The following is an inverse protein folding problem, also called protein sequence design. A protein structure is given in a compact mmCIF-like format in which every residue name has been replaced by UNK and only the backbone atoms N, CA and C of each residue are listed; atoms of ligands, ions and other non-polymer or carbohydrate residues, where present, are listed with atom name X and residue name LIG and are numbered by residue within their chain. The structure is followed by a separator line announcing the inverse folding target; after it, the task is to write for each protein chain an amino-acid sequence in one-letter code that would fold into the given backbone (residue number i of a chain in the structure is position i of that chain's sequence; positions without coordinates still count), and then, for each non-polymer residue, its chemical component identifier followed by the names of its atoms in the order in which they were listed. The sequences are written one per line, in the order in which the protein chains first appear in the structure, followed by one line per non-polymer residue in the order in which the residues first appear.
data_IF_249415280527
#
_entry.id   IF_249415280527
#
_cell.length_a   1.000
_cell.length_b   1.000
_cell.length_c   1.000
_cell.angle_alpha   90.00
_cell.angle_beta   90.00
_cell.angle_gamma   90.00
#
_symmetry.space_group_name_H-M   'P 1'
#
loop_
_entity.id
_entity.type
_entity.pdbx_description
1 polymer ?
#
# COMPACT_ATOMS: atom_id res chain seq x y z
N UNK A 1 -25.81 -16.72 10.84
CA UNK A 1 -26.69 -16.04 9.33
C UNK A 1 -26.18 -14.32 9.18
N UNK A 2 -26.91 -13.44 9.97
CA UNK A 2 -26.60 -12.14 9.40
C UNK A 2 -25.21 -11.79 10.07
N UNK A 3 -24.40 -12.24 10.44
CA UNK A 3 -23.00 -12.15 10.76
C UNK A 3 -22.12 -12.56 9.94
N UNK A 4 -22.57 -13.96 9.40
CA UNK A 4 -22.21 -14.68 8.73
C UNK A 4 -22.02 -13.79 7.34
N UNK A 5 -23.01 -13.09 6.75
CA UNK A 5 -22.91 -12.29 5.33
C UNK A 5 -22.30 -11.12 5.45
N UNK A 6 -22.40 -10.38 6.90
CA UNK A 6 -21.48 -9.42 7.05
C UNK A 6 -19.41 -9.96 6.90
N UNK A 7 -19.56 -11.16 7.54
CA UNK A 7 -18.51 -11.62 7.29
C UNK A 7 -17.69 -11.35 6.02
N UNK A 8 -18.57 -12.62 4.79
CA UNK A 8 -18.18 -12.60 3.36
C UNK A 8 -17.91 -11.00 3.06
N UNK A 9 -19.36 -10.02 3.34
CA UNK A 9 -19.07 -8.94 2.54
C UNK A 9 -17.87 -8.11 3.26
N UNK A 10 -17.85 -8.19 4.14
CA UNK A 10 -16.07 -7.80 4.50
C UNK A 10 -14.64 -7.76 3.30
N UNK A 11 -15.20 -9.29 3.37
CA UNK A 11 -14.07 -10.23 2.91
C UNK A 11 -13.98 -9.46 1.40
N UNK A 12 -15.15 -9.78 0.94
CA UNK A 12 -15.34 -9.29 -0.90
C UNK A 12 -14.80 -8.41 -1.15
N UNK A 13 -14.67 -6.96 -0.20
CA UNK A 13 -14.51 -5.84 0.17
C UNK A 13 -12.82 -5.55 0.15
N UNK A 14 -12.42 -6.54 0.88
CA UNK A 14 -11.04 -6.63 0.86
C UNK A 14 -10.41 -7.01 -0.15
N UNK A 15 -10.94 -7.63 -0.98
CA UNK A 15 -10.29 -8.63 -1.72
C UNK A 15 -10.17 -7.81 -3.17
N UNK A 16 -11.65 -7.00 -3.67
CA UNK A 16 -11.69 -5.95 -4.55
C UNK A 16 -10.83 -4.90 -4.19
N UNK A 17 -10.43 -4.53 -2.95
CA UNK A 17 -9.84 -3.09 -2.58
C UNK A 17 -8.15 -3.94 -2.67
N UNK A 18 -8.04 -5.10 -2.64
CA UNK A 18 -6.63 -5.55 -3.24
C UNK A 18 -6.00 -5.36 -4.40
N UNK A 19 -7.10 -5.70 -5.43
CA UNK A 19 -7.18 -6.07 -6.60
C UNK A 19 -6.84 -4.30 -7.23
N UNK A 20 -7.69 -3.58 -6.68
CA UNK A 20 -7.74 -2.18 -7.28
C UNK A 20 -6.70 -1.77 -6.47
N UNK A 21 -5.72 -1.36 -5.22
CA UNK A 21 -4.83 -0.91 -5.10
C UNK A 21 -3.84 -1.20 -5.70
N UNK A 22 -3.68 -2.90 -6.52
CA UNK A 22 -2.60 -3.43 -7.42
C UNK A 22 -2.60 -2.78 -8.48
N UNK A 23 -3.69 -2.85 -9.23
CA UNK A 23 -4.10 -1.60 -10.45
C UNK A 23 -3.56 -0.26 -10.42
N UNK A 24 -4.23 0.43 -9.75
CA UNK A 24 -3.97 1.49 -9.48
C UNK A 24 -2.21 2.03 -9.16
N UNK A 25 -1.85 1.20 -8.16
CA UNK A 25 -0.10 1.31 -7.77
C UNK A 25 0.21 1.08 -8.86
N UNK A 26 0.36 0.51 -10.07
CA UNK A 26 0.87 -0.08 -10.68
C UNK A 26 0.50 1.19 -12.31
N UNK A 27 -0.18 1.84 -11.98
CA UNK A 27 -0.72 3.10 -12.93
C UNK A 27 0.17 4.01 -12.00
N UNK A 28 0.07 4.35 -10.78
CA UNK A 28 0.89 5.32 -10.47
C UNK A 28 2.51 5.75 -10.69
N UNK A 29 3.33 3.96 -10.56
CA UNK A 29 4.64 3.91 -10.78
C UNK A 29 5.11 4.21 -12.34
N UNK A 30 4.36 4.29 -13.28
CA UNK A 30 4.23 4.42 -14.51
C UNK A 30 4.16 5.77 -15.64
N UNK A 31 4.11 6.72 -15.14
CA UNK A 31 4.24 7.97 -15.39
C UNK A 31 5.02 8.04 -16.56
N UNK A 32 5.93 7.48 -15.82
CA UNK A 32 7.71 7.98 -16.73
C UNK A 32 7.83 7.42 -18.07
N UNK A 33 7.21 5.69 -18.05
CA UNK A 33 6.70 5.44 -19.25
C UNK A 33 6.10 5.57 -20.08
N UNK A 34 4.98 6.26 -19.43
CA UNK A 34 3.58 6.89 -20.27
C UNK A 34 3.95 8.30 -21.04
N UNK A 35 4.89 9.15 -20.40
CA UNK A 35 5.41 10.14 -20.96
C UNK A 35 6.58 9.98 -22.02
N UNK A 36 7.33 9.21 -21.94
CA UNK A 36 8.10 8.56 -23.11
C UNK A 36 7.91 7.87 -24.29
N UNK A 37 6.63 6.82 -23.89
CA UNK A 37 5.65 6.23 -25.21
C UNK A 37 4.83 7.44 -26.02
N UNK A 38 4.32 8.38 -25.41
CA UNK A 38 3.58 9.60 -26.08
C UNK A 38 4.37 10.57 -26.38
N UNK A 39 5.83 10.41 -26.38
CA UNK A 39 6.56 11.47 -26.97
C UNK A 39 5.93 13.47 -26.72
N UNK A 40 5.49 13.22 -24.89
CA UNK A 40 4.45 14.24 -24.88
C UNK A 40 4.99 16.00 -24.83
N UNK A 41 4.46 16.38 -25.23
CA UNK A 41 4.78 17.86 -24.77
C UNK A 41 5.38 18.29 -23.23
N UNK A 42 5.68 19.49 -22.91
CA UNK A 42 6.12 19.91 -21.34
C UNK A 42 4.55 19.63 -21.16
N UNK A 43 3.50 20.30 -21.27
CA UNK A 43 2.01 20.06 -20.63
C UNK A 43 1.38 19.01 -20.64
N UNK A 44 2.11 18.57 -21.69
CA UNK A 44 0.98 16.61 -21.25
C UNK A 44 2.07 16.21 -20.47
N UNK A 45 3.21 16.49 -20.36
CA UNK A 45 4.07 15.43 -19.02
C UNK A 45 3.43 15.91 -17.70
N UNK A 46 3.48 17.11 -17.68
CA UNK A 46 2.51 17.88 -16.28
C UNK A 46 1.17 16.99 -16.06
N UNK A 47 0.58 16.93 -17.36
CA UNK A 47 -0.90 15.89 -16.66
C UNK A 47 -0.69 14.72 -16.41
N UNK A 48 -0.03 14.15 -17.28
CA UNK A 48 0.46 12.31 -16.74
C UNK A 48 1.24 12.07 -15.51
N UNK A 49 1.99 13.06 -14.85
CA UNK A 49 2.65 12.83 -13.71
C UNK A 49 1.75 13.31 -12.26
N UNK A 50 0.67 14.61 -12.96
CA UNK A 50 -0.36 14.71 -11.90
C UNK A 50 -1.49 13.86 -11.84
N UNK A 51 -1.56 12.95 -12.91
CA UNK A 51 -2.47 11.91 -12.93
C UNK A 51 -1.80 10.10 -12.02
N UNK A 52 -0.42 10.55 -11.96
CA UNK A 52 0.04 9.71 -11.32
C UNK A 52 -0.09 9.51 -9.82
N UNK A 53 0.30 10.51 -9.36
CA UNK A 53 0.16 11.30 -8.26
C UNK A 53 -1.77 10.77 -7.37
N UNK A 54 -2.91 11.43 -8.67
CA UNK A 54 -3.99 11.03 -8.26
C UNK A 54 -4.31 9.76 -8.09
N UNK A 55 -3.56 8.81 -8.79
CA UNK A 55 -3.93 7.05 -8.68
C UNK A 55 -3.14 6.85 -7.36
N UNK A 56 -2.22 7.17 -7.41
CA UNK A 56 -1.74 6.85 -5.95
C UNK A 56 -2.39 7.08 -4.70
N UNK A 57 -2.99 8.59 -4.35
CA UNK A 57 -4.21 9.08 -3.73
C UNK A 57 -5.37 8.22 -3.53
N UNK A 58 -5.46 7.86 -4.55
CA UNK A 58 -6.99 6.94 -4.62
C UNK A 58 -6.39 5.47 -4.44
N UNK A 59 -5.50 4.65 -4.34
CA UNK A 59 -4.89 3.77 -3.98
C UNK A 59 -4.74 4.09 -2.31
N UNK A 60 -4.08 4.65 -1.85
CA UNK A 60 -4.28 4.65 -0.22
C UNK A 60 -5.58 4.99 0.28
N UNK A 61 -6.63 5.17 -0.02
CA UNK A 61 -7.89 4.90 0.19
C UNK A 61 -8.35 3.67 0.08
N UNK A 62 -7.89 3.08 -0.71
CA UNK A 62 -8.25 1.53 -1.22
C UNK A 62 -7.52 0.40 -0.21
N UNK A 63 -6.19 1.40 0.36
CA UNK A 63 -5.44 0.96 1.20
C UNK A 63 -6.17 0.91 2.80
N UNK A 64 -6.66 2.02 2.73
CA UNK A 64 -7.16 2.46 4.44
C UNK A 64 -8.49 1.48 4.61
N UNK A 65 -8.91 1.28 3.26
CA UNK A 65 -10.04 0.23 3.19
C UNK A 65 -10.00 -1.08 3.71
N UNK A 66 -8.79 -1.87 3.00
CA UNK A 66 -7.93 -2.83 3.41
C UNK A 66 -7.74 -3.10 5.37
N UNK A 67 -7.10 -2.03 5.39
CA UNK A 67 -7.03 -1.89 6.60
C UNK A 67 -8.24 -1.92 7.57
N UNK A 68 -9.31 -1.50 6.97
CA UNK A 68 -10.59 -1.13 7.98
C UNK A 68 -11.22 -2.59 8.09
N UNK A 69 -11.26 -3.18 7.28
CA UNK A 69 -11.66 -4.23 6.34
C UNK A 69 -10.50 -5.55 7.30
N UNK A 70 -9.60 -5.82 7.26
CA UNK A 70 -8.10 -6.53 8.26
C UNK A 70 -8.85 -6.44 9.61
N UNK A 71 -9.04 -4.75 10.36
CA UNK A 71 -9.49 -4.96 11.66
C UNK A 71 -11.13 -5.68 12.01
N UNK A 72 -11.75 -5.83 10.93
CA UNK A 72 -13.12 -6.00 10.86
C UNK A 72 -13.44 -7.63 11.40
N UNK A 73 -12.74 -8.32 10.28
CA UNK A 73 -12.11 -9.53 10.38
C UNK A 73 -11.96 -10.19 11.83
N UNK A 74 -11.28 -9.34 12.49
CA UNK A 74 -11.55 -9.46 14.12
C UNK A 74 -12.35 -9.81 14.65
N UNK A 75 -13.44 -8.95 14.68
CA UNK A 75 -14.64 -9.25 14.72
C UNK A 75 -15.96 -10.07 14.53
N UNK A 76 -15.80 -10.26 12.99
CA UNK A 76 -16.36 -10.40 12.14
C UNK A 76 -15.78 -11.55 11.68
N UNK A 77 -15.29 -12.83 11.71
CA UNK A 77 -14.27 -13.64 11.36
C UNK A 77 -15.05 -14.55 10.23
N UNK A 78 -14.75 -15.36 9.16
CA UNK A 78 -15.21 -15.96 8.65
C UNK A 78 -15.72 -17.36 8.77
N UNK A 79 -16.70 -18.62 9.15
CA UNK A 79 -16.22 -19.31 9.49
C UNK A 79 -15.65 -20.41 8.63
N UNK A 80 -14.86 -21.31 9.25
CA UNK A 80 -13.80 -22.18 8.60
C UNK A 80 -12.47 -21.45 7.61
N UNK A 81 -12.21 -20.05 7.70
CA UNK A 81 -11.33 -19.50 7.29
C UNK A 81 -10.82 -18.85 8.52
N UNK A 82 -11.21 -19.02 9.86
CA UNK A 82 -10.66 -18.62 11.10
C UNK A 82 -8.96 -18.94 11.17
N UNK A 83 -8.05 -18.42 10.63
CA UNK A 83 -6.74 -18.60 10.59
C UNK A 83 -6.55 -17.63 11.89
N UNK A 84 -5.83 -18.60 12.83
CA UNK A 84 -5.05 -17.85 13.86
C UNK A 84 -3.61 -18.11 13.95
N UNK A 85 -2.88 -17.25 14.25
CA UNK A 85 -1.09 -17.17 14.05
C UNK A 85 -1.32 -17.98 15.17
N UNK A 86 -1.88 -17.98 16.35
CA UNK A 86 -1.46 -19.07 18.14
C UNK A 86 -2.95 -19.43 18.71
N UNK A 87 -3.15 -20.31 18.95
CA UNK A 87 -4.74 -20.62 19.91
C UNK A 87 -4.34 -19.77 20.75
N UNK A 88 -3.57 -19.03 21.74
CA UNK A 88 -3.30 -18.42 22.72
C UNK A 88 -3.41 -16.56 21.95
N UNK A 89 -4.18 -16.09 22.35
CA UNK A 89 -4.58 -14.61 21.95
C UNK A 89 -3.28 -13.60 22.65
N UNK A 90 -2.93 -13.74 23.61
CA UNK A 90 -2.01 -13.09 24.14
C UNK A 90 -0.69 -13.40 23.03
N UNK A 91 0.08 -14.32 22.74
CA UNK A 91 0.86 -14.85 22.27
C UNK A 91 0.78 -13.98 20.78
N UNK A 92 -0.12 -14.21 20.08
CA UNK A 92 -0.60 -13.65 19.20
C UNK A 92 -0.46 -12.04 19.07
N UNK A 93 -0.75 -11.19 19.83
CA UNK A 93 -0.57 -10.01 20.09
C UNK A 93 0.83 -9.61 20.49
N UNK A 94 1.43 -10.42 21.15
CA UNK A 94 2.96 -10.62 21.47
C UNK A 94 3.86 -10.37 19.77
N UNK A 95 3.26 -11.25 18.87
CA UNK A 95 4.24 -11.32 17.94
C UNK A 95 3.72 -10.50 16.76
N UNK A 96 2.01 -10.04 16.79
CA UNK A 96 1.49 -9.12 15.76
C UNK A 96 2.51 -7.62 16.16
N UNK A 97 2.91 -7.35 17.53
CA UNK A 97 3.66 -5.95 18.19
C UNK A 97 4.95 -6.01 17.64
N UNK A 98 5.67 -7.50 17.79
CA UNK A 98 7.33 -7.34 17.21
C UNK A 98 6.99 -7.36 15.94
N UNK A 99 6.39 -7.95 15.02
CA UNK A 99 6.40 -7.44 13.58
C UNK A 99 5.78 -6.26 13.24
N UNK A 100 5.12 -5.52 13.94
CA UNK A 100 4.21 -3.99 13.80
C UNK A 100 5.36 -2.76 14.01
N UNK A 101 6.19 -3.15 15.09
CA UNK A 101 7.13 -2.03 15.69
C UNK A 101 8.07 -2.14 14.04
N UNK A 102 8.98 -3.00 14.10
CA UNK A 102 9.72 -2.65 12.69
C UNK A 102 9.28 -2.25 11.60
N UNK A 103 8.10 -2.61 10.99
CA UNK A 103 7.11 -2.81 10.27
C UNK A 103 7.10 -0.62 10.11
N UNK A 104 6.96 -0.38 11.12
CA UNK A 104 6.50 0.84 11.47
C UNK A 104 7.85 2.15 11.73
N UNK A 105 8.77 1.22 11.69
CA UNK A 105 9.87 2.28 11.76
C UNK A 105 10.71 2.46 10.60
N UNK A 106 10.27 1.46 9.77
CA UNK A 106 10.85 0.85 8.63
C UNK A 106 9.80 2.14 7.36
N UNK A 107 8.85 1.95 7.53
CA UNK A 107 7.30 2.92 6.95
C UNK A 107 7.79 4.18 7.42
N UNK A 108 8.23 4.94 8.24
CA UNK A 108 8.35 6.06 9.14
C UNK A 108 9.69 6.27 8.29
N UNK A 109 10.71 5.67 8.25
CA UNK A 109 12.02 6.55 7.67
C UNK A 109 11.61 6.57 6.51
N UNK A 110 11.01 5.85 5.80
CA UNK A 110 11.04 5.48 4.11
C UNK A 110 9.96 6.58 3.81
N UNK A 111 9.23 7.13 4.68
CA UNK A 111 8.28 8.45 4.59
C UNK A 111 8.94 9.67 4.82
N UNK A 112 10.02 9.48 5.88
CA UNK A 112 10.77 10.49 6.37
C UNK A 112 11.86 11.03 5.25
N UNK A 113 12.22 9.84 4.67
CA UNK A 113 13.45 9.79 3.67
C UNK A 113 12.57 10.54 2.31
N UNK A 114 11.84 10.05 2.02
CA UNK A 114 11.08 10.37 0.60
C UNK A 114 10.46 11.67 0.36
N UNK A 115 10.29 12.30 2.04
CA UNK A 115 9.67 13.55 2.04
C UNK A 115 8.42 14.00 0.93
N UNK A 116 8.29 14.87 0.40
CA UNK A 116 7.21 15.19 -0.79
C UNK A 116 7.57 14.09 -1.65
N UNK A 117 7.97 13.19 -1.97
CA UNK A 117 8.23 12.56 -3.49
C UNK A 117 7.10 11.12 -2.92
N UNK A 118 7.36 10.91 -1.62
CA UNK A 118 6.03 9.38 -1.31
C UNK A 118 4.75 10.06 -1.90
N UNK A 119 4.14 11.30 -1.79
CA UNK A 119 2.81 11.51 -2.60
C UNK A 119 2.74 11.59 -4.21
N UNK A 120 4.03 12.73 -4.21
CA UNK A 120 3.88 12.91 -5.32
C UNK A 120 5.41 12.89 -6.25
N UNK A 121 5.37 11.83 -7.59
CA UNK A 121 6.40 11.41 -8.03
C UNK A 121 7.04 12.88 -8.84
N UNK A 122 8.56 13.09 -8.57
CA UNK A 122 8.87 13.78 -9.58
C UNK A 122 9.88 13.68 -10.53
N UNK A 123 10.09 14.40 -11.62
CA UNK A 123 11.10 14.26 -12.46
C UNK A 123 12.41 14.28 -12.08
N UNK A 124 12.35 15.76 -10.92
CA UNK A 124 13.91 16.59 -10.96
C UNK A 124 14.26 15.30 -9.38
N UNK A 125 13.99 14.65 -9.21
CA UNK A 125 14.56 14.43 -7.47
C UNK A 125 15.12 12.99 -7.63
N UNK A 126 16.49 12.92 -7.87
CA UNK A 126 16.62 11.25 -7.67
C UNK A 126 16.66 10.79 -5.63
N UNK A 127 16.06 10.04 -5.78
CA UNK A 127 15.72 9.36 -4.41
C UNK A 127 17.43 8.41 -4.06
N UNK A 128 18.04 9.34 -3.56
CA UNK A 128 19.62 8.79 -3.66
C UNK A 128 20.16 8.75 -1.99
N UNK A 129 19.13 8.70 -0.92
CA UNK A 129 19.12 9.08 0.61
C UNK A 129 19.16 8.17 1.71
N UNK A 130 19.51 8.22 2.65
CA UNK A 130 18.70 7.44 3.48
C UNK A 130 18.48 6.04 3.13
N UNK A 131 17.39 5.40 3.70
CA UNK A 131 17.17 4.46 4.25
C UNK A 131 16.95 3.71 2.00
N UNK A 132 16.58 4.67 1.75
CA UNK A 132 16.74 4.17 -0.24
C UNK A 132 18.16 4.31 -0.68
N UNK A 133 19.09 4.75 0.09
CA UNK A 133 20.56 3.38 -0.23
C UNK A 133 20.25 2.27 -0.04
N UNK A 134 19.27 1.32 0.98
CA UNK A 134 19.54 0.30 1.11
C UNK A 134 18.41 -0.24 0.66
N UNK A 135 17.62 0.15 0.35
CA UNK A 135 16.01 -0.59 -0.41
C UNK A 135 15.91 0.41 -0.72
N UNK A 136 15.57 -0.13 -2.36
CA UNK A 136 14.69 1.12 -3.24
C UNK A 136 13.31 1.39 -2.84
N UNK A 137 12.04 0.47 -2.40
CA UNK A 137 10.86 0.82 -1.89
C UNK A 137 10.76 0.13 -0.73
N UNK A 138 11.29 1.16 0.08
CA UNK A 138 10.82 0.72 1.96
C UNK A 138 9.53 0.51 1.84
N UNK A 139 8.72 1.14 1.87
CA UNK A 139 7.51 1.46 1.87
C UNK A 139 6.92 0.00 1.13
N UNK A 140 7.36 -0.78 0.16
CA UNK A 140 6.52 -2.01 -0.93
C UNK A 140 7.33 -3.37 0.26
N UNK A 141 8.51 -3.07 0.81
CA UNK A 141 9.29 -4.16 0.89
C UNK A 141 9.61 -4.80 -0.57
N UNK A 142 9.95 -4.43 -1.71
CA UNK A 142 10.44 -4.61 -2.75
C UNK A 142 11.69 -5.29 -3.01
N UNK A 143 12.27 -6.68 -2.81
CA UNK A 143 13.31 -7.11 -3.12
C UNK A 143 13.88 -7.31 -4.52
N UNK A 144 13.28 -6.34 -5.17
CA UNK A 144 14.41 -6.25 -6.49
C UNK A 144 15.21 -5.76 -6.81
N UNK A 145 16.03 -6.81 -6.42
CA UNK A 145 17.79 -6.66 -6.79
C UNK A 145 18.32 -6.23 -8.28
#
# INVERSE_FOLDING_TARGET
MINEMIAWINFIILNISGILITYLYILSVTPATQEEKSNANKEEAKKIWKKGGLYRNIAGIFELIMIINLILWIWFPIPNLNWRIHPNFLIGIIIGIIILIPCLIILAKGVMDAGSETLQPSKNTKIYKGIYKYIRHPLDFDCSI
#
